data_IF_356017251199
#
_entry.id   IF_356017251199
#
_cell.length_a   1.000
_cell.length_b   1.000
_cell.length_c   1.000
_cell.angle_alpha   90.00
_cell.angle_beta   90.00
_cell.angle_gamma   90.00
#
_symmetry.space_group_name_H-M   'P 1'
#
loop_
_entity.id
_entity.type
_entity.pdbx_description
1 polymer ?
#
# COMPACT_ATOMS: atom_id res chain seq x y z
N UNK A 1 30.91 26.12 76.13
CA UNK A 1 31.83 26.39 75.14
C UNK A 1 31.31 26.00 73.77
N UNK A 2 31.40 27.12 72.69
CA UNK A 2 30.49 26.49 71.29
C UNK A 2 31.40 25.97 70.56
N UNK A 3 30.76 25.12 69.84
CA UNK A 3 31.70 24.70 68.48
C UNK A 3 30.69 24.88 67.27
N UNK A 4 30.71 25.47 66.20
CA UNK A 4 30.25 26.24 65.29
C UNK A 4 30.29 24.72 64.02
N UNK A 5 29.29 24.30 63.84
CA UNK A 5 29.82 23.55 62.79
C UNK A 5 28.84 24.19 61.29
N UNK A 6 29.37 24.58 60.49
CA UNK A 6 29.14 24.39 58.87
C UNK A 6 28.82 24.10 58.41
N UNK A 7 27.18 24.26 58.03
CA UNK A 7 26.82 23.56 56.60
C UNK A 7 27.05 23.84 55.52
N UNK A 8 27.48 23.16 54.36
CA UNK A 8 27.70 23.10 53.52
C UNK A 8 26.99 22.41 52.95
N UNK A 9 26.25 23.08 51.97
CA UNK A 9 25.03 22.18 50.85
C UNK A 9 25.81 22.43 49.27
N UNK A 10 26.45 21.46 49.17
CA UNK A 10 26.51 21.04 48.25
C UNK A 10 25.21 20.61 46.97
N UNK A 11 24.72 21.59 45.99
CA UNK A 11 23.52 21.57 45.05
C UNK A 11 24.11 21.02 43.93
N UNK A 12 23.53 19.75 43.54
CA UNK A 12 24.15 19.07 42.87
C UNK A 12 23.08 18.96 41.21
N UNK A 13 23.61 19.99 40.12
CA UNK A 13 22.97 20.44 39.24
C UNK A 13 22.80 19.12 38.72
N UNK A 14 21.84 18.47 38.62
CA UNK A 14 21.66 17.05 37.60
C UNK A 14 21.35 17.58 36.37
N UNK A 15 22.45 17.86 34.99
CA UNK A 15 22.21 18.16 33.99
C UNK A 15 21.45 16.64 33.28
N UNK A 16 20.42 17.09 32.91
CA UNK A 16 19.91 15.58 32.29
C UNK A 16 20.03 15.83 30.60
N UNK A 17 20.69 15.63 30.22
CA UNK A 17 21.29 15.04 28.61
C UNK A 17 20.07 14.22 28.17
N UNK A 18 19.51 15.31 27.24
CA UNK A 18 17.86 15.05 26.30
C UNK A 18 19.02 14.32 24.81
N UNK A 19 19.68 12.64 25.56
CA UNK A 19 19.72 12.24 24.41
C UNK A 19 18.46 12.14 23.19
N UNK A 20 18.35 12.36 22.11
CA UNK A 20 17.97 12.95 20.97
C UNK A 20 18.73 11.62 20.60
N UNK A 21 17.89 10.38 20.77
CA UNK A 21 18.60 9.44 19.69
C UNK A 21 18.14 9.43 18.09
N UNK A 22 18.93 9.26 17.35
CA UNK A 22 18.43 9.50 16.29
C UNK A 22 17.59 8.85 15.56
N UNK A 23 16.59 9.17 15.73
CA UNK A 23 15.41 8.27 14.48
C UNK A 23 16.30 7.70 13.21
N UNK A 24 16.46 6.64 13.15
CA UNK A 24 16.67 6.33 11.64
C UNK A 24 15.77 6.06 10.98
N UNK A 25 15.02 7.06 10.23
CA UNK A 25 14.27 6.84 8.95
C UNK A 25 14.13 5.75 8.42
N UNK A 26 13.77 4.61 8.99
CA UNK A 26 13.95 3.56 7.48
C UNK A 26 13.92 4.21 5.68
N UNK A 27 15.12 3.45 5.42
CA UNK A 27 14.88 3.63 3.99
C UNK A 27 13.29 3.63 3.30
N UNK A 28 12.86 4.31 2.44
CA UNK A 28 11.93 4.27 1.62
C UNK A 28 11.65 3.02 1.22
N UNK A 29 11.29 2.03 0.93
CA UNK A 29 11.14 0.99 -0.32
C UNK A 29 11.28 0.93 -1.48
N UNK A 30 12.02 0.52 -2.34
CA UNK A 30 12.01 0.45 -4.05
C UNK A 30 11.05 -0.60 -4.21
N UNK A 31 10.50 0.27 -5.32
CA UNK A 31 9.95 -0.07 -6.02
C UNK A 31 9.99 0.19 -7.86
N UNK A 32 10.04 -1.01 -8.72
CA UNK A 32 10.20 -0.72 -9.91
C UNK A 32 11.32 0.73 -10.28
N UNK A 33 12.16 0.86 -8.90
CA UNK A 33 13.50 1.42 -9.40
C UNK A 33 13.30 2.80 -8.59
N UNK A 34 12.37 3.10 -7.94
CA UNK A 34 12.12 4.42 -7.20
C UNK A 34 11.73 4.43 -6.33
N UNK A 35 12.38 5.45 -5.48
CA UNK A 35 12.17 5.09 -4.04
C UNK A 35 10.69 5.58 -3.27
N UNK A 36 9.71 5.00 -2.45
CA UNK A 36 8.50 5.15 -2.57
C UNK A 36 8.73 5.93 -0.97
N UNK A 37 8.00 7.36 -1.24
CA UNK A 37 7.90 8.06 0.19
C UNK A 37 6.63 8.26 0.58
N UNK A 38 6.84 8.12 2.16
CA UNK A 38 5.16 7.86 2.43
C UNK A 38 4.53 8.93 2.62
N UNK A 39 5.26 10.37 2.41
CA UNK A 39 5.00 11.33 2.57
C UNK A 39 4.57 11.99 1.03
N UNK A 40 4.31 11.11 0.27
CA UNK A 40 3.57 11.40 -1.01
C UNK A 40 2.46 11.02 -1.26
N UNK A 41 1.48 10.94 -2.08
CA UNK A 41 0.38 10.48 -2.59
C UNK A 41 0.38 8.66 -3.14
N UNK A 42 -0.48 7.81 -3.48
CA UNK A 42 0.02 6.34 -4.30
C UNK A 42 0.28 7.18 -5.88
N UNK A 43 -0.43 7.99 -5.81
CA UNK A 43 -0.42 8.43 -7.42
C UNK A 43 1.09 9.23 -7.82
N UNK A 44 1.43 9.86 -7.02
CA UNK A 44 2.80 10.63 -7.39
C UNK A 44 3.83 9.82 -6.89
N UNK A 45 4.17 8.62 -6.39
CA UNK A 45 5.11 7.57 -5.85
C UNK A 45 4.61 6.72 -7.05
N UNK A 46 3.60 6.35 -7.45
CA UNK A 46 3.15 5.48 -8.85
C UNK A 46 4.19 5.58 -10.21
N UNK A 47 3.77 6.84 -10.10
CA UNK A 47 4.31 7.62 -11.87
C UNK A 47 6.00 7.80 -11.82
N UNK A 48 6.39 7.65 -10.20
CA UNK A 48 8.21 7.26 -10.77
C UNK A 48 8.46 5.86 -10.83
N UNK A 49 7.70 4.72 -10.89
CA UNK A 49 7.71 3.36 -10.81
C UNK A 49 7.83 2.91 -12.20
N UNK A 50 9.08 2.60 -12.47
CA UNK A 50 9.17 1.44 -13.78
C UNK A 50 8.00 0.61 -14.02
N UNK A 51 7.80 -0.21 -12.53
CA UNK A 51 7.18 -1.42 -13.22
C UNK A 51 5.47 -1.20 -13.16
N UNK A 52 5.15 0.18 -12.87
CA UNK A 52 3.37 0.53 -13.09
C UNK A 52 3.38 2.22 -13.96
N UNK A 53 3.91 2.10 -15.23
CA UNK A 53 3.64 2.59 -16.11
C UNK A 53 2.06 2.33 -16.87
N UNK A 54 1.70 1.24 -16.95
CA UNK A 54 0.95 0.68 -17.56
C UNK A 54 -0.02 1.13 -16.49
N UNK A 55 -0.37 0.62 -15.36
CA UNK A 55 -1.17 0.80 -14.38
C UNK A 55 -1.65 2.49 -14.29
N UNK A 56 -0.75 3.28 -14.32
CA UNK A 56 -0.58 5.30 -14.46
C UNK A 56 -1.17 5.34 -15.32
N UNK A 57 -0.91 4.73 -17.03
CA UNK A 57 -1.67 5.06 -17.46
C UNK A 57 -3.20 4.93 -18.37
N UNK A 58 -3.75 3.36 -17.31
CA UNK A 58 -4.72 3.13 -16.67
C UNK A 58 -5.50 4.25 -16.08
N UNK A 59 -4.83 4.54 -15.30
CA UNK A 59 -5.52 5.52 -14.02
C UNK A 59 -6.11 7.00 -14.69
N UNK A 60 -4.88 7.03 -15.87
CA UNK A 60 -5.06 8.26 -16.26
C UNK A 60 -6.45 8.64 -16.94
N UNK A 61 -6.20 7.58 -18.08
CA UNK A 61 -7.39 7.03 -18.82
C UNK A 61 -8.67 7.16 -18.15
N UNK A 62 -8.67 6.29 -17.65
CA UNK A 62 -10.05 6.13 -16.28
C UNK A 62 -10.54 7.50 -15.53
N UNK A 63 -9.74 8.47 -15.86
CA UNK A 63 -9.83 9.41 -14.73
C UNK A 63 -9.71 9.70 -13.51
N UNK A 64 -9.46 8.58 -12.55
CA UNK A 64 -9.46 8.32 -11.79
C UNK A 64 -8.21 8.31 -10.38
N UNK A 65 -7.44 9.48 -11.23
CA UNK A 65 -6.39 9.90 -10.81
C UNK A 65 -6.53 11.39 -9.19
N UNK A 66 -7.53 11.95 -9.45
CA UNK A 66 -8.10 12.98 -8.33
C UNK A 66 -8.92 12.17 -7.36
N UNK A 67 -9.39 10.68 -7.43
CA UNK A 67 -10.02 9.65 -6.71
C UNK A 67 -8.89 8.93 -5.74
N UNK A 68 -7.75 8.48 -6.71
CA UNK A 68 -7.12 8.35 -5.64
C UNK A 68 -5.56 9.02 -5.24
N UNK A 69 -5.27 10.21 -5.48
CA UNK A 69 -5.21 11.93 -4.79
C UNK A 69 -6.22 12.18 -3.50
N UNK A 70 -7.38 12.18 -3.43
CA UNK A 70 -7.95 12.24 -2.41
C UNK A 70 -7.86 11.70 -1.29
N UNK A 71 -8.34 11.96 -0.16
CA UNK A 71 -7.43 11.94 1.35
C UNK A 71 -7.75 10.33 1.94
N UNK A 72 -7.91 9.48 0.98
CA UNK A 72 -8.39 8.03 1.59
C UNK A 72 -8.88 8.08 3.10
N UNK A 73 -8.28 6.72 3.93
CA UNK A 73 -7.38 6.15 3.73
C UNK A 73 -7.77 4.67 2.38
N UNK A 74 -6.94 4.56 1.86
CA UNK A 74 -7.08 3.36 0.39
C UNK A 74 -5.75 2.27 0.78
N UNK A 75 -6.64 0.62 0.39
CA UNK A 75 -5.20 0.01 0.36
C UNK A 75 -5.16 -0.24 -1.21
N UNK A 76 -4.55 -0.04 -2.21
CA UNK A 76 -4.44 -0.63 -3.55
C UNK A 76 -3.31 -1.86 -3.80
N UNK A 77 -4.04 -2.71 -4.26
CA UNK A 77 -3.67 -3.79 -4.89
C UNK A 77 -2.63 -3.31 -6.33
N UNK A 78 -1.51 -3.17 -6.38
CA UNK A 78 -1.22 -2.56 -8.12
C UNK A 78 -0.18 -3.74 -8.59
N UNK A 79 -1.07 -3.85 -9.66
CA UNK A 79 -0.66 -4.87 -10.96
C UNK A 79 0.81 -4.01 -11.50
N UNK A 80 1.69 -4.88 -11.44
CA UNK A 80 2.68 -4.66 -12.18
C UNK A 80 2.73 -4.74 -13.63
N UNK A 81 3.41 -3.85 -14.37
CA UNK A 81 3.70 -3.99 -16.11
C UNK A 81 3.48 -6.15 -16.64
N UNK A 82 4.26 -6.36 -15.91
CA UNK A 82 4.30 -8.03 -16.19
C UNK A 82 2.99 -8.42 -15.77
N UNK A 83 1.86 -8.32 -14.80
CA UNK A 83 0.64 -8.93 -14.17
C UNK A 83 -0.33 -8.40 -15.52
N UNK A 84 0.11 -6.53 -15.92
CA UNK A 84 -1.05 -6.67 -17.62
C UNK A 84 -0.09 -7.35 -18.55
N UNK A 85 0.74 -8.26 -18.59
CA UNK A 85 1.20 -8.72 -19.97
C UNK A 85 1.01 -10.11 -19.66
N UNK A 86 0.34 -10.38 -18.39
CA UNK A 86 -0.30 -11.98 -18.63
C UNK A 86 -1.90 -11.82 -18.98
N UNK A 87 -2.11 -10.51 -19.17
CA UNK A 87 -3.60 -10.74 -19.79
C UNK A 87 -3.11 -10.95 -20.84
N UNK A 88 -4.70 -11.42 -22.15
CA UNK A 88 -4.62 -11.95 -23.38
C UNK A 88 -4.03 -10.58 -24.25
N UNK A 89 -3.68 -10.69 -25.45
CA UNK A 89 -2.90 -9.99 -26.56
C UNK A 89 -3.54 -9.04 -26.84
N UNK A 90 -3.86 -7.49 -26.46
CA UNK A 90 -4.54 -6.54 -26.69
C UNK A 90 -5.93 -5.87 -26.47
N UNK A 91 -5.77 -6.94 -24.57
CA UNK A 91 -6.86 -6.50 -24.06
C UNK A 91 -6.70 -5.29 -22.99
N UNK A 92 -5.05 -4.41 -22.99
CA UNK A 92 -4.97 -3.54 -22.28
C UNK A 92 -5.10 -2.30 -23.36
N UNK A 93 -4.52 -2.39 -24.39
CA UNK A 93 -4.84 -1.53 -25.57
C UNK A 93 -6.50 -1.26 -25.25
N UNK A 94 -7.17 -2.46 -25.23
CA UNK A 94 -8.80 -2.52 -25.52
C UNK A 94 -8.97 -1.35 -24.29
N UNK A 95 -8.68 -1.85 -23.21
CA UNK A 95 -9.12 -1.17 -21.87
C UNK A 95 -8.81 0.24 -21.91
N UNK A 96 -7.62 0.73 -22.24
CA UNK A 96 -7.69 2.41 -22.38
C UNK A 96 -8.52 3.16 -23.37
N UNK A 97 -8.87 2.57 -24.43
CA UNK A 97 -9.50 3.02 -25.24
C UNK A 97 -10.83 3.66 -24.99
N UNK A 98 -11.47 4.88 -24.89
CA UNK A 98 -12.39 5.66 -24.60
C UNK A 98 -13.90 5.07 -24.19
N UNK A 99 -13.79 3.77 -24.77
CA UNK A 99 -15.18 3.48 -25.15
C UNK A 99 -15.27 2.68 -23.97
N UNK A 100 -14.22 1.61 -23.45
CA UNK A 100 -13.96 1.41 -22.32
C UNK A 100 -13.88 1.66 -20.94
N UNK A 101 -13.57 2.98 -21.49
CA UNK A 101 -13.73 3.49 -19.70
C UNK A 101 -14.37 2.94 -18.90
N UNK A 102 -15.67 3.07 -19.17
CA UNK A 102 -16.47 2.53 -17.89
C UNK A 102 -15.72 0.94 -17.17
N UNK A 103 -15.40 0.05 -17.83
CA UNK A 103 -14.85 -1.30 -17.69
C UNK A 103 -13.35 -1.03 -17.05
N UNK A 104 -12.72 -0.13 -17.43
CA UNK A 104 -11.62 0.05 -16.98
C UNK A 104 -11.60 0.46 -15.88
N UNK A 105 -12.72 1.56 -15.32
CA UNK A 105 -12.99 2.09 -13.90
C UNK A 105 -13.07 0.81 -13.04
N UNK A 106 -14.03 0.60 -13.85
CA UNK A 106 -14.63 -1.18 -12.87
C UNK A 106 -13.55 -2.24 -12.78
N UNK A 107 -12.25 -2.67 -13.58
CA UNK A 107 -11.16 -3.04 -12.82
C UNK A 107 -10.21 -2.35 -12.00
N UNK A 108 -10.42 -0.99 -12.07
CA UNK A 108 -9.72 -0.34 -11.06
C UNK A 108 -10.03 0.12 -9.81
N UNK A 109 -11.07 0.04 -9.97
CA UNK A 109 -12.08 0.27 -8.75
C UNK A 109 -12.02 -0.98 -7.69
N UNK A 110 -11.87 -2.60 -8.61
CA UNK A 110 -11.95 -3.30 -7.75
C UNK A 110 -10.38 -3.68 -7.01
N UNK A 111 -9.46 -3.24 -7.84
CA UNK A 111 -8.05 -3.33 -7.11
C UNK A 111 -7.95 -2.28 -6.01
N UNK A 112 -8.62 -1.11 -5.31
CA UNK A 112 -9.09 -0.33 -4.34
C UNK A 112 -10.37 -0.93 -3.40
N UNK A 113 -9.43 -0.75 -1.99
CA UNK A 113 -10.25 -1.11 -0.77
C UNK A 113 -10.31 -0.02 0.07
N UNK A 114 -11.44 0.50 0.96
CA UNK A 114 -11.16 1.45 1.70
C UNK A 114 -10.75 0.86 3.11
N UNK A 115 -9.73 1.85 3.67
CA UNK A 115 -9.21 1.78 4.49
C UNK A 115 -7.39 1.19 5.00
N UNK A 116 -6.68 1.72 5.42
CA UNK A 116 -5.22 1.41 5.59
C UNK A 116 -4.95 0.12 5.96
N UNK A 117 -4.76 -0.96 5.39
CA UNK A 117 -4.45 -2.34 5.67
C UNK A 117 -2.98 -3.07 5.18
N UNK A 118 -2.58 -3.41 6.42
CA UNK A 118 -1.38 -3.64 6.32
C UNK A 118 -0.88 -5.03 5.69
N UNK A 119 0.06 -5.69 5.91
CA UNK A 119 -0.10 -6.74 5.30
C UNK A 119 -0.05 -7.37 6.78
N UNK A 120 0.64 -7.18 7.74
CA UNK A 120 0.31 -7.95 8.96
C UNK A 120 -0.96 -8.20 9.67
N UNK A 121 -1.81 -6.87 9.41
CA UNK A 121 -3.22 -6.78 10.10
C UNK A 121 -4.05 -7.83 9.00
N UNK A 122 -3.92 -7.91 7.16
CA UNK A 122 -4.11 -9.00 6.83
C UNK A 122 -3.78 -10.28 6.91
N UNK A 123 -2.93 -10.80 7.17
CA UNK A 123 -2.36 -11.94 7.79
C UNK A 123 -2.78 -12.38 9.39
N UNK A 124 -3.10 -11.34 9.91
CA UNK A 124 -3.49 -11.85 11.10
C UNK A 124 -5.21 -12.02 11.27
N UNK A 125 -6.02 -11.31 10.49
CA UNK A 125 -7.03 -11.50 10.04
C UNK A 125 -7.48 -12.72 9.52
N UNK A 126 -6.50 -12.92 8.57
CA UNK A 126 -6.85 -14.48 7.51
C UNK A 126 -6.93 -15.54 8.19
N UNK A 127 -5.53 -15.18 9.59
CA UNK A 127 -5.55 -16.98 10.51
C UNK A 127 -6.48 -16.67 11.15
N UNK A 128 -7.18 -15.58 11.78
CA UNK A 128 -8.05 -16.03 12.89
C UNK A 128 -9.73 -16.42 11.68
N UNK A 129 -9.73 -16.26 10.50
CA UNK A 129 -10.59 -17.00 9.87
C UNK A 129 -10.52 -17.78 8.39
N UNK A 130 -9.66 -19.04 9.33
CA UNK A 130 -9.52 -19.94 8.41
C UNK A 130 -8.59 -19.74 7.58
N UNK A 131 -7.47 -18.78 7.26
CA UNK A 131 -6.66 -18.81 6.41
C UNK A 131 -7.08 -17.83 5.50
N UNK A 132 -7.92 -17.12 5.19
CA UNK A 132 -8.78 -16.08 3.90
C UNK A 132 -9.71 -15.22 4.84
N UNK A 133 -9.91 -13.77 4.28
CA UNK A 133 -10.79 -13.01 4.44
C UNK A 133 -11.50 -12.16 3.46
N UNK A 134 -12.73 -11.82 3.28
CA UNK A 134 -13.00 -11.18 2.16
C UNK A 134 -12.99 -9.80 2.24
N UNK A 135 -12.75 -8.81 1.26
CA UNK A 135 -12.46 -7.13 2.03
C UNK A 135 -13.37 -6.60 0.73
N UNK A 136 -14.31 -5.81 1.04
CA UNK A 136 -15.50 -5.08 -0.29
C UNK A 136 -14.49 -4.00 -0.89
N UNK A 137 -14.44 -4.08 -2.03
CA UNK A 137 -13.85 -2.93 -2.89
C UNK A 137 -14.16 -1.77 -3.19
N UNK A 138 -14.19 -1.25 -3.32
CA UNK A 138 -14.59 0.50 -3.82
C UNK A 138 -15.25 -0.28 -4.57
N UNK A 139 -14.88 -0.79 -6.08
CA UNK A 139 -16.17 -1.01 -6.96
C UNK A 139 -17.46 -1.43 -6.35
N UNK A 140 -17.50 -2.57 -4.80
CA UNK A 140 -18.75 -3.04 -4.37
C UNK A 140 -18.63 -4.41 -4.35
N UNK A 141 -18.02 -5.02 -5.52
CA UNK A 141 -17.35 -6.83 -5.36
C UNK A 141 -16.77 -7.26 -4.20
N UNK A 142 -16.29 -8.41 -3.68
CA UNK A 142 -15.86 -8.52 -2.87
C UNK A 142 -14.27 -9.06 -3.34
N UNK A 143 -12.93 -9.08 -2.87
CA UNK A 143 -11.84 -9.35 -3.20
C UNK A 143 -11.63 -10.23 -1.67
N UNK A 144 -10.85 -11.59 -1.94
CA UNK A 144 -10.58 -12.49 -0.90
C UNK A 144 -9.22 -12.52 -0.77
N UNK A 145 -8.53 -11.93 0.36
CA UNK A 145 -6.99 -12.38 0.71
C UNK A 145 -7.10 -13.58 1.42
N UNK A 146 -6.38 -14.37 0.97
CA UNK A 146 -5.50 -15.80 1.78
C UNK A 146 -4.28 -15.61 2.11
N UNK A 147 -3.87 -16.50 2.64
CA UNK A 147 -2.76 -17.23 3.25
C UNK A 147 -2.04 -18.47 2.16
N UNK A 148 -0.88 -18.09 1.66
CA UNK A 148 -0.29 -19.73 1.39
C UNK A 148 0.92 -19.60 1.57
N UNK A 149 1.16 -20.54 2.96
CA UNK A 149 2.12 -20.69 4.14
C UNK A 149 2.56 -19.33 4.49
N UNK A 150 3.32 -18.29 4.18
CA UNK A 150 3.95 -16.92 4.89
C UNK A 150 3.25 -15.75 3.72
N UNK A 151 2.80 -16.36 2.73
CA UNK A 151 2.96 -15.13 1.37
C UNK A 151 1.12 -14.78 1.39
N UNK A 152 0.69 -13.79 1.16
CA UNK A 152 -0.72 -13.40 1.01
C UNK A 152 -0.33 -13.10 -0.40
N UNK A 153 -1.86 -14.01 -1.09
CA UNK A 153 -2.31 -14.01 -1.95
C UNK A 153 -3.95 -13.31 -2.17
N UNK A 154 -3.95 -12.62 -3.34
CA UNK A 154 -5.32 -12.52 -3.51
C UNK A 154 -6.05 -13.11 -4.71
N UNK A 155 -7.31 -13.42 -4.23
CA UNK A 155 -8.32 -13.92 -5.14
C UNK A 155 -9.62 -13.05 -5.40
N UNK A 156 -9.64 -13.38 -7.06
CA UNK A 156 -10.48 -12.15 -7.40
C UNK A 156 -12.24 -12.85 -7.43
N UNK A 157 -12.93 -12.03 -7.90
CA UNK A 157 -14.16 -13.09 -8.01
C UNK A 157 -14.21 -14.22 -9.02
N UNK A 158 -13.48 -13.78 -9.87
CA UNK A 158 -13.41 -15.07 -11.25
C UNK A 158 -12.83 -16.61 -10.66
N UNK A 159 -12.07 -16.10 -9.65
CA UNK A 159 -11.36 -17.54 -9.11
C UNK A 159 -9.60 -16.88 -9.15
N UNK A 160 -9.46 -15.87 -9.97
CA UNK A 160 -8.09 -15.68 -11.04
C UNK A 160 -6.93 -15.44 -9.41
N UNK A 161 -5.81 -15.57 -9.70
CA UNK A 161 -5.39 -15.92 -7.96
C UNK A 161 -3.82 -14.73 -8.41
N UNK A 162 -3.76 -13.56 -7.28
CA UNK A 162 -2.37 -13.11 -7.40
C UNK A 162 -1.96 -13.19 -6.03
N UNK A 163 0.37 -13.10 -6.29
CA UNK A 163 0.66 -13.01 -5.01
C UNK A 163 1.20 -11.39 -5.10
N UNK A 164 1.10 -10.96 -3.82
CA UNK A 164 1.53 -10.11 -3.31
C UNK A 164 2.92 -10.29 -3.21
N UNK A 165 3.73 -9.68 -4.09
CA UNK A 165 4.88 -9.34 -4.58
C UNK A 165 5.96 -8.44 -3.27
N UNK A 166 5.40 -7.29 -3.20
CA UNK A 166 5.96 -6.33 -2.40
C UNK A 166 4.36 -6.12 -1.40
N UNK A 167 4.45 -5.78 -0.22
CA UNK A 167 3.63 -5.57 0.74
C UNK A 167 4.13 -4.45 1.83
N UNK A 168 3.17 -3.54 2.13
CA UNK A 168 3.45 -2.58 2.91
C UNK A 168 3.96 -1.55 2.48
N UNK A 169 3.43 -0.53 1.13
CA UNK A 169 4.42 0.21 0.80
C UNK A 169 3.26 1.62 1.24
N UNK A 170 3.83 2.06 2.36
CA UNK A 170 3.18 3.31 2.76
C UNK A 170 2.95 4.73 1.88
N UNK A 171 2.36 5.55 1.80
CA UNK A 171 2.21 6.56 1.35
C UNK A 171 1.16 7.22 2.29
N UNK A 172 1.14 8.94 1.80
CA UNK A 172 0.62 9.68 2.49
C UNK A 172 -1.22 9.47 2.43
N UNK A 173 -1.47 8.96 1.64
CA UNK A 173 -3.20 8.37 2.02
C UNK A 173 -3.37 6.96 2.05
N UNK A 174 -2.90 6.08 1.79
CA UNK A 174 -3.09 5.00 1.87
C UNK A 174 -1.80 3.77 1.66
N UNK A 175 -1.76 2.32 1.45
CA UNK A 175 -1.37 1.65 1.40
C UNK A 175 -0.95 0.86 0.11
N UNK A 176 0.38 0.42 -0.57
CA UNK A 176 0.15 -0.07 -1.67
C UNK A 176 0.59 -1.27 -1.71
N UNK A 177 -0.21 -2.61 -2.07
CA UNK A 177 0.80 -4.10 -1.90
C UNK A 177 0.55 -4.38 -3.66
N UNK A 178 1.83 -4.41 -4.02
CA UNK A 178 2.32 -4.75 -5.55
C UNK A 178 2.20 -6.25 -5.90
N UNK A 179 1.66 -6.71 -6.87
CA UNK A 179 1.01 -7.91 -7.35
C UNK A 179 1.05 -8.47 -8.46
N UNK A 180 1.60 -9.63 -8.66
CA UNK A 180 1.90 -10.30 -10.11
C UNK A 180 0.72 -10.74 -10.76
N UNK A 181 -0.65 -10.36 -10.65
CA UNK A 181 -1.50 -10.47 -11.59
C UNK A 181 -2.74 -9.36 -11.87
N UNK A 182 -3.35 -9.01 -12.86
CA UNK A 182 -4.63 -8.20 -12.56
C UNK A 182 -5.73 -8.98 -12.52
N UNK A 183 -6.62 -8.64 -11.39
CA UNK A 183 -7.67 -9.34 -10.42
C UNK A 183 -9.10 -8.41 -11.53
N UNK A 184 -9.79 -9.32 -11.72
CA UNK A 184 -10.89 -8.97 -12.67
C UNK A 184 -11.81 -9.33 -11.82
N UNK A 185 -13.00 -8.20 -11.54
CA UNK A 185 -14.50 -8.28 -11.34
C UNK A 185 -15.13 -9.13 -12.27
N UNK A 186 -16.23 -9.55 -11.83
CA UNK A 186 -17.70 -10.30 -12.44
C UNK A 186 -18.04 -9.67 -13.90
#
# INVERSE_FOLDING_TARGET
>A
MLTFVQRIAATCLAAICLAASPSFAASPPIVGGAPMYPNKTIVENAVNSKDHTTLVAAVKAAGLVDTLNSKGPFTVFAPTNEAFAKLPAGTVDTLVKPEHKADLTKILTYHVVSGTLTAKQLMTEAKANGGKIMLKTVQGEPLTVMLHGSELWVMDAKGGKAAVTIADVMQANGVIHVVDTVLMPK
#
